data_IF_274909109568
#
_entry.id   IF_274909109568
#
_cell.length_a   1.000
_cell.length_b   1.000
_cell.length_c   1.000
_cell.angle_alpha   90.00
_cell.angle_beta   90.00
_cell.angle_gamma   90.00
#
_symmetry.space_group_name_H-M   'P 1'
#
loop_
_entity.id
_entity.type
_entity.pdbx_description
1 polymer ?
#
# COMPACT_ATOMS: atom_id res chain seq x y z
N UNK A 1 2.68 -4.28 -5.65
CA UNK A 1 2.36 -3.15 -4.52
C UNK A 1 3.32 -2.77 -3.79
N UNK A 2 3.30 -1.57 -3.56
CA UNK A 2 3.73 -0.99 -2.62
C UNK A 2 3.81 -0.95 -1.43
N UNK A 3 4.43 -0.95 -0.23
CA UNK A 3 4.53 -0.28 0.89
C UNK A 3 5.63 0.33 1.16
N UNK A 4 5.00 1.49 1.93
CA UNK A 4 5.35 2.99 2.47
C UNK A 4 5.46 3.11 4.00
N UNK A 5 6.01 2.23 5.00
CA UNK A 5 5.70 2.17 6.81
C UNK A 5 6.63 1.62 7.36
N UNK A 6 6.89 2.18 8.02
CA UNK A 6 7.84 1.50 9.10
C UNK A 6 7.46 0.45 9.75
N UNK A 7 8.49 -0.26 10.43
CA UNK A 7 8.40 -1.92 10.78
C UNK A 7 7.30 -2.20 11.60
N UNK A 8 6.27 -2.70 11.11
CA UNK A 8 5.36 -2.93 12.50
C UNK A 8 4.57 -4.38 12.04
N UNK A 9 3.68 -4.91 12.63
CA UNK A 9 3.26 -6.47 12.21
C UNK A 9 2.21 -6.42 11.06
N UNK A 10 1.66 -5.01 10.94
CA UNK A 10 0.60 -5.21 9.81
C UNK A 10 1.41 -4.96 8.67
N UNK A 11 2.94 -4.19 8.35
CA UNK A 11 3.76 -4.41 7.14
C UNK A 11 4.54 -6.26 6.95
N UNK A 12 4.47 -6.86 8.06
CA UNK A 12 5.02 -8.02 7.20
C UNK A 12 3.78 -8.92 7.52
N UNK A 13 2.17 -8.55 7.34
CA UNK A 13 1.19 -9.77 7.62
C UNK A 13 0.88 -9.12 6.31
N UNK A 14 0.78 -8.05 5.66
CA UNK A 14 1.00 -7.13 4.30
C UNK A 14 1.59 -7.72 3.33
N UNK A 15 3.10 -7.94 3.69
CA UNK A 15 4.07 -8.54 3.04
C UNK A 15 3.94 -9.86 2.45
N UNK A 16 3.67 -10.96 3.63
CA UNK A 16 3.14 -12.39 3.66
C UNK A 16 1.79 -12.66 2.74
N UNK A 17 0.68 -11.66 2.54
CA UNK A 17 -0.58 -11.81 1.61
C UNK A 17 -0.40 -11.77 0.45
N UNK A 18 1.02 -10.43 0.13
CA UNK A 18 1.28 -10.29 -1.26
C UNK A 18 1.92 -11.67 -2.05
N UNK A 19 2.80 -11.96 -0.61
CA UNK A 19 3.58 -13.83 -1.24
C UNK A 19 3.03 -14.47 -1.67
N UNK A 20 1.26 -14.53 -0.66
CA UNK A 20 0.52 -15.84 -1.24
C UNK A 20 0.08 -15.47 -2.21
N UNK A 21 -0.19 -14.82 -3.22
CA UNK A 21 -0.97 -13.96 -4.02
C UNK A 21 0.46 -13.68 -5.19
N UNK A 22 1.53 -14.15 -5.12
CA UNK A 22 2.52 -13.80 -5.92
C UNK A 22 2.28 -12.49 -6.54
N UNK A 23 2.43 -11.38 -5.34
CA UNK A 23 2.39 -10.20 -6.22
C UNK A 23 4.23 -9.45 -5.44
N UNK A 24 4.44 -9.30 -6.88
CA UNK A 24 5.61 -8.45 -6.51
C UNK A 24 5.39 -7.18 -5.35
N UNK A 25 6.60 -7.16 -4.43
CA UNK A 25 6.51 -5.94 -3.66
C UNK A 25 7.44 -4.87 -3.70
N UNK A 26 7.32 -3.52 -3.71
CA UNK A 26 8.16 -2.63 -3.85
C UNK A 26 8.71 -2.14 -2.38
N UNK A 27 9.46 -2.63 -1.57
CA UNK A 27 9.52 -1.70 -0.23
C UNK A 27 10.37 -0.33 0.06
N UNK A 28 9.69 0.71 0.28
CA UNK A 28 9.64 1.78 0.49
C UNK A 28 10.24 2.59 1.77
N UNK A 29 11.49 2.69 2.41
CA UNK A 29 11.41 3.09 3.89
C UNK A 29 10.52 4.50 4.13
N UNK A 30 10.20 4.57 5.05
CA UNK A 30 9.27 6.11 5.38
C UNK A 30 10.07 7.27 6.03
N UNK A 31 11.29 6.88 5.74
CA UNK A 31 11.97 8.20 6.08
C UNK A 31 12.48 8.99 4.46
N UNK A 32 12.22 7.86 3.52
CA UNK A 32 12.19 8.88 2.31
C UNK A 32 11.19 10.07 2.04
N UNK A 33 11.78 11.21 1.39
CA UNK A 33 10.84 12.13 0.70
C UNK A 33 10.06 12.21 -0.05
N UNK A 34 8.82 12.81 -0.38
CA UNK A 34 8.13 12.84 -1.41
C UNK A 34 8.72 12.75 -2.74
N UNK A 35 9.34 13.00 -3.07
CA UNK A 35 10.17 12.83 -4.65
C UNK A 35 10.53 11.39 -4.69
N UNK A 36 11.31 10.76 -3.50
CA UNK A 36 11.86 9.45 -3.66
C UNK A 36 10.33 8.72 -3.57
N UNK A 37 9.56 8.85 -2.95
CA UNK A 37 8.02 8.26 -3.11
C UNK A 37 7.07 8.17 -4.80
N UNK A 38 7.34 9.50 -5.16
CA UNK A 38 6.92 9.34 -6.93
C UNK A 38 7.55 8.72 -7.56
N UNK A 39 9.36 9.05 -7.42
CA UNK A 39 10.17 8.17 -8.28
C UNK A 39 9.75 6.59 -8.04
N UNK A 40 9.88 5.92 -6.92
CA UNK A 40 9.38 4.28 -6.53
C UNK A 40 7.91 4.14 -6.90
N UNK A 41 6.81 4.82 -7.35
CA UNK A 41 5.41 4.75 -7.03
C UNK A 41 5.75 4.31 -8.76
N UNK A 42 6.09 5.32 -9.44
CA UNK A 42 6.04 5.78 -10.90
C UNK A 42 7.15 4.72 -11.57
N UNK A 43 8.31 4.78 -11.21
CA UNK A 43 9.60 3.40 -11.56
C UNK A 43 9.32 2.17 -12.08
N UNK A 44 7.89 1.84 -10.81
CA UNK A 44 7.76 0.60 -10.65
C UNK A 44 6.30 0.03 -10.63
N UNK A 45 5.37 0.73 -11.34
CA UNK A 45 4.12 1.48 -12.23
C UNK A 45 3.13 0.68 -10.96
N UNK A 46 3.38 1.14 -9.65
CA UNK A 46 2.51 0.06 -8.33
C UNK A 46 0.90 0.56 -8.55
N UNK A 47 -0.12 -0.30 -8.84
CA UNK A 47 -1.32 -0.29 -8.36
C UNK A 47 -1.95 -0.08 -7.37
N UNK A 48 -1.24 -0.36 -5.89
CA UNK A 48 -1.76 -0.52 -4.67
C UNK A 48 -0.75 -0.27 -3.58
N UNK A 49 -0.75 1.05 -2.80
CA UNK A 49 -0.20 1.33 -1.92
C UNK A 49 -0.55 1.01 -0.43
N UNK A 50 0.26 0.25 0.35
CA UNK A 50 -0.12 0.20 1.75
C UNK A 50 0.90 1.25 2.26
N UNK A 51 0.55 1.88 3.37
CA UNK A 51 1.01 2.57 4.28
C UNK A 51 0.30 3.14 5.37
N UNK A 52 1.54 4.20 6.42
CA UNK A 52 0.76 5.32 7.07
C UNK A 52 -0.71 5.75 7.32
N UNK A 53 -1.68 6.08 7.97
CA UNK A 53 -2.53 6.85 7.88
C UNK A 53 -2.44 8.55 7.96
N UNK A 54 -1.58 8.69 8.99
CA UNK A 54 -0.28 9.76 9.13
C UNK A 54 0.38 10.10 7.25
N UNK A 55 0.61 9.46 6.44
CA UNK A 55 1.07 9.78 4.98
C UNK A 55 0.05 10.07 3.82
N UNK A 56 -1.22 9.89 4.11
CA UNK A 56 -2.38 10.14 3.36
C UNK A 56 -2.06 11.81 2.91
N UNK A 57 -2.09 12.61 3.75
CA UNK A 57 -1.98 13.79 3.27
C UNK A 57 -0.92 13.85 2.56
N UNK A 58 -0.08 13.28 2.66
CA UNK A 58 1.38 13.25 1.87
C UNK A 58 0.65 13.27 0.41
N UNK A 59 0.02 12.15 0.49
CA UNK A 59 -0.36 11.39 -0.97
C UNK A 59 -1.02 12.60 -1.73
N UNK A 60 -2.00 13.23 -1.46
CA UNK A 60 -3.02 14.15 -1.69
C UNK A 60 -2.06 15.53 -2.20
N UNK A 61 -1.14 15.76 -1.57
CA UNK A 61 -0.36 16.79 -2.22
C UNK A 61 0.30 16.25 -3.34
N UNK A 62 0.72 15.17 -3.84
CA UNK A 62 1.49 14.38 -4.60
C UNK A 62 0.78 13.63 -5.67
N UNK A 63 -0.61 13.46 -5.60
CA UNK A 63 -1.51 12.99 -6.13
C UNK A 63 -1.90 13.08 -7.65
N UNK A 64 -0.89 14.38 -8.39
CA UNK A 64 -1.24 14.55 -9.91
C UNK A 64 -0.15 14.18 -10.45
N UNK A 65 1.19 14.12 -9.46
CA UNK A 65 1.97 13.01 -10.26
C UNK A 65 2.25 12.01 -10.42
N UNK A 66 1.57 10.74 -9.61
CA UNK A 66 1.30 9.63 -9.71
C UNK A 66 0.58 8.75 -10.46
N UNK A 67 0.70 7.92 -11.27
CA UNK A 67 0.77 7.62 -12.74
C UNK A 67 -0.29 6.40 -12.89
N UNK A 68 0.11 5.03 -11.77
CA UNK A 68 -0.25 4.10 -12.00
C UNK A 68 -1.25 3.65 -10.64
N UNK A 69 -1.25 4.94 -9.72
CA UNK A 69 -1.82 4.27 -8.86
C UNK A 69 -3.06 3.98 -8.37
N UNK A 70 -4.17 3.38 -8.18
CA UNK A 70 -5.80 3.21 -7.93
C UNK A 70 -5.77 2.91 -6.11
N UNK A 71 -5.33 2.07 -5.61
CA UNK A 71 -5.72 2.08 -4.65
C UNK A 71 -5.04 2.19 -3.01
N UNK A 72 -5.50 2.52 -2.15
CA UNK A 72 -4.26 3.25 -0.80
C UNK A 72 -5.04 2.15 0.06
N UNK A 73 -3.96 1.21 0.74
CA UNK A 73 -4.40 0.75 1.89
C UNK A 73 -3.73 1.46 3.04
N UNK A 74 -4.30 1.67 4.24
CA UNK A 74 -3.71 2.36 4.83
C UNK A 74 -3.84 1.51 6.69
N UNK A 75 -2.58 1.52 7.00
CA UNK A 75 -2.46 1.34 8.61
C UNK A 75 -3.39 2.51 9.45
N UNK A 76 -3.83 2.07 10.47
CA UNK A 76 -4.77 2.64 11.48
C UNK A 76 -3.34 2.94 12.26
N UNK A 77 -3.92 3.99 13.34
CA UNK A 77 -3.10 4.01 14.19
C UNK A 77 -4.21 4.26 15.28
N UNK A 78 -3.23 3.91 16.39
CA UNK A 78 -4.44 4.18 17.73
C UNK A 78 -5.03 5.77 18.44
N UNK A 79 -4.66 6.63 17.14
CA UNK A 79 -5.63 7.87 17.51
C UNK A 79 -7.33 7.41 17.51
N UNK A 80 -8.01 7.83 17.74
CA UNK A 80 -9.37 8.03 17.94
C UNK A 80 -9.75 9.16 16.91
N UNK A 81 -9.29 9.91 16.13
CA UNK A 81 -9.55 10.86 14.86
C UNK A 81 -9.99 10.18 13.68
N UNK A 82 -11.05 10.36 13.77
CA UNK A 82 -11.46 10.40 12.03
C UNK A 82 -10.76 11.18 11.42
N UNK A 83 -10.37 9.94 10.69
CA UNK A 83 -9.51 10.41 9.60
C UNK A 83 -10.49 10.75 7.99
N UNK A 84 -10.64 12.35 7.92
CA UNK A 84 -11.42 12.18 6.90
C UNK A 84 -10.44 12.53 5.65
N UNK A 85 -11.35 11.38 4.54
CA UNK A 85 -10.46 11.30 3.48
C UNK A 85 -10.89 12.99 2.47
N UNK A 86 -9.87 13.68 1.90
CA UNK A 86 -10.37 15.31 1.26
C UNK A 86 -11.22 14.49 0.01
N UNK A 87 -11.94 15.16 -0.77
CA UNK A 87 -12.41 14.96 -2.06
C UNK A 87 -11.24 14.26 -3.19
N UNK A 88 -9.83 15.62 -2.84
CA UNK A 88 -8.85 15.18 -3.67
C UNK A 88 -8.35 13.59 -3.69
N UNK A 89 -8.54 12.60 -3.09
CA UNK A 89 -8.16 11.20 -3.06
C UNK A 89 -9.82 10.45 -3.76
N UNK A 90 -10.66 10.74 -3.50
CA UNK A 90 -12.07 10.41 -4.60
C UNK A 90 -11.99 9.50 -5.49
N UNK A 91 -11.11 9.19 -6.44
CA UNK A 91 -10.70 9.00 -7.35
C UNK A 91 -9.46 7.48 -7.24
N UNK A 92 -9.21 7.63 -5.62
CA UNK A 92 -8.42 6.73 -5.37
C UNK A 92 -9.04 5.09 -4.73
N UNK A 93 -9.61 4.26 -4.85
CA UNK A 93 -9.85 3.15 -3.78
C UNK A 93 -9.11 2.97 -2.01
N UNK A 94 -9.62 3.81 -1.08
CA UNK A 94 -8.92 3.73 -0.03
C UNK A 94 -10.15 2.68 0.99
N UNK A 95 -9.11 2.11 1.53
CA UNK A 95 -9.77 0.86 2.45
C UNK A 95 -8.48 0.91 3.65
N UNK A 96 -8.95 0.85 4.74
CA UNK A 96 -8.41 0.43 6.11
C UNK A 96 -7.62 -0.74 5.94
N UNK A 97 -6.86 -0.88 6.86
CA UNK A 97 -6.20 -2.84 6.53
C UNK A 97 -7.16 -3.76 7.28
N UNK A 98 -7.72 -3.42 8.78
CA UNK A 98 -8.56 -3.98 9.27
C UNK A 98 -10.00 -4.57 7.89
N UNK A 99 -10.17 -3.12 7.60
CA UNK A 99 -11.10 -3.48 6.16
C UNK A 99 -10.66 -4.17 4.83
N UNK A 100 -9.78 -4.49 4.85
CA UNK A 100 -8.98 -5.33 3.37
C UNK A 100 -9.08 -6.81 4.59
N UNK A 101 -8.45 -7.41 5.70
CA UNK A 101 -8.65 -8.23 6.43
C UNK A 101 -10.01 -9.17 6.29
N UNK A 102 -11.21 -8.21 6.66
CA UNK A 102 -12.34 -8.33 6.52
C UNK A 102 -13.28 -8.97 5.39
N UNK A 103 -12.49 -8.33 4.49
CA UNK A 103 -13.02 -8.32 2.34
C UNK A 103 -12.25 -9.72 2.26
N UNK A 104 -11.07 -9.94 2.76
CA UNK A 104 -10.60 -11.33 2.48
C UNK A 104 -10.91 -12.60 3.33
N UNK A 105 -11.72 -12.25 4.54
CA UNK A 105 -12.20 -13.17 5.09
C UNK A 105 -13.75 -13.27 4.51
N UNK A 106 -14.18 -12.89 4.10
CA UNK A 106 -15.59 -12.88 3.93
C UNK A 106 -15.53 -13.32 2.00
N UNK A 107 -14.47 -13.39 1.41
CA UNK A 107 -14.18 -13.96 -0.04
C UNK A 107 -12.80 -14.34 -0.13
N UNK A 108 -12.63 -15.38 0.33
CA UNK A 108 -11.51 -16.32 0.29
C UNK A 108 -11.08 -16.72 -0.99
N UNK A 109 -9.65 -16.23 -1.47
CA UNK A 109 -9.12 -16.63 -2.63
C UNK A 109 -7.89 -17.59 -2.59
N UNK A 110 -7.76 -19.03 -3.07
CA UNK A 110 -6.39 -19.59 -3.26
C UNK A 110 -5.56 -18.96 -3.55
N UNK A 111 -4.42 -19.75 -2.92
CA UNK A 111 -3.02 -18.77 -3.50
C UNK A 111 -2.40 -19.06 -4.78
N UNK A 112 -2.25 -18.03 -5.33
CA UNK A 112 -1.20 -18.05 -6.78
C UNK A 112 0.34 -18.21 -6.23
N UNK A 113 0.57 -19.59 -6.97
CA UNK A 113 2.17 -19.89 -6.19
C UNK A 113 3.16 -19.49 -7.02
N UNK A 114 4.54 -18.45 -6.36
CA UNK A 114 5.15 -18.12 -7.63
C UNK A 114 6.09 -19.01 -8.42
N UNK A 115 6.84 -18.77 -9.18
CA UNK A 115 8.00 -19.54 -10.08
C UNK A 115 9.03 -19.40 -9.02
N UNK A 116 10.20 -19.90 -9.40
CA UNK A 116 11.61 -19.75 -9.33
C UNK A 116 12.55 -18.36 -9.69
N UNK A 117 11.82 -17.87 -10.91
CA UNK A 117 12.21 -17.01 -11.40
C UNK A 117 11.01 -15.33 -11.10
N UNK A 118 10.71 -15.71 -10.31
CA UNK A 118 9.68 -14.62 -10.23
C UNK A 118 10.52 -13.24 -9.38
N UNK A 119 10.17 -12.25 -9.68
CA UNK A 119 10.41 -11.41 -8.87
C UNK A 119 9.41 -11.16 -7.41
N UNK A 120 10.37 -11.38 -6.48
CA UNK A 120 9.20 -11.04 -5.05
C UNK A 120 9.57 -9.98 -4.13
N UNK A 121 10.71 -9.18 -4.51
CA UNK A 121 10.42 -8.19 -3.92
C UNK A 121 11.49 -7.12 -4.47
N UNK A 122 11.32 -5.88 -4.77
CA UNK A 122 12.34 -4.34 -4.98
C UNK A 122 12.39 -3.70 -4.11
N UNK A 123 13.60 -3.61 -3.58
CA UNK A 123 13.71 -3.20 -2.07
C UNK A 123 14.85 -1.35 -3.09
#
# INVERSE_FOLDING_TARGET
>A
VAIFSDTRAEWLIALQGCFRQNITVVTIYASLGEDALIHSLNETQVSTLICDVKLLNKLEAIRSKLTSLQNIVYFEDDSKEEHTFSEGLSNYTIASFDEVEKLGKESPVEPSLPSKNAVAVVM
#
